data_IF_480127644248
#
_entry.id   IF_480127644248
#
_cell.length_a   1.000
_cell.length_b   1.000
_cell.length_c   1.000
_cell.angle_alpha   90.00
_cell.angle_beta   90.00
_cell.angle_gamma   90.00
#
_symmetry.space_group_name_H-M   'P 1'
#
loop_
_entity.id
_entity.type
_entity.pdbx_description
1 polymer ?
#
# COMPACT_ATOMS: atom_id res chain seq x y z
N UNK A 1 41.25 15.76 -8.48
CA UNK A 1 41.12 14.25 -8.68
C UNK A 1 42.22 13.68 -8.00
N UNK A 2 41.71 12.80 -6.70
CA UNK A 2 42.99 12.56 -6.55
C UNK A 2 43.55 11.16 -6.75
N UNK A 3 45.28 11.21 -7.14
CA UNK A 3 45.58 9.57 -7.47
C UNK A 3 46.14 8.66 -6.92
N UNK A 4 45.63 7.38 -6.49
CA UNK A 4 46.27 6.40 -6.04
C UNK A 4 47.56 5.63 -6.18
N UNK A 5 48.87 6.06 -5.69
CA UNK A 5 49.89 5.51 -6.22
C UNK A 5 50.23 4.50 -6.52
N UNK A 6 49.58 3.48 -5.36
CA UNK A 6 50.04 1.90 -5.22
C UNK A 6 48.72 1.51 -6.82
N UNK A 7 47.43 2.21 -6.59
CA UNK A 7 46.56 1.48 -7.15
C UNK A 7 46.38 1.62 -8.69
N UNK A 8 47.51 2.82 -8.93
CA UNK A 8 47.33 3.88 -10.07
C UNK A 8 45.74 4.15 -10.59
N UNK A 9 44.60 4.51 -9.47
CA UNK A 9 43.46 5.12 -10.06
C UNK A 9 43.34 6.18 -9.42
N UNK A 10 42.41 7.09 -10.65
CA UNK A 10 42.12 8.18 -9.89
C UNK A 10 40.85 8.53 -9.58
N UNK A 11 40.78 9.18 -8.18
CA UNK A 11 39.40 8.68 -7.16
C UNK A 11 39.47 10.29 -6.90
N UNK A 12 37.62 10.22 -6.98
CA UNK A 12 36.79 11.52 -7.17
C UNK A 12 36.43 11.56 -5.62
N UNK A 13 36.15 13.39 -5.23
CA UNK A 13 36.06 13.31 -4.22
C UNK A 13 36.81 13.71 -2.98
N UNK A 14 36.54 13.74 -1.81
CA UNK A 14 36.96 14.28 -0.34
C UNK A 14 37.86 13.18 0.21
N UNK A 15 37.91 11.98 -0.55
CA UNK A 15 38.72 10.84 0.62
C UNK A 15 39.93 11.03 0.59
N UNK A 16 40.76 11.29 1.78
CA UNK A 16 42.05 11.08 2.06
C UNK A 16 42.68 9.66 1.67
N UNK A 17 42.22 8.49 1.76
CA UNK A 17 42.73 7.40 1.60
C UNK A 17 41.84 6.52 0.59
N UNK A 18 42.47 5.60 -0.15
CA UNK A 18 42.58 4.82 -1.12
C UNK A 18 41.27 3.95 -0.31
N UNK A 19 40.36 3.88 -0.79
CA UNK A 19 39.12 2.59 -0.74
C UNK A 19 39.86 1.07 -1.19
N UNK A 20 40.49 1.06 -2.06
CA UNK A 20 40.79 -0.43 -2.31
C UNK A 20 42.08 -0.94 -1.75
N UNK A 21 43.10 0.30 -1.55
CA UNK A 21 44.20 -0.06 -1.02
C UNK A 21 45.06 0.59 0.45
N UNK A 22 43.86 1.12 1.24
CA UNK A 22 44.26 1.92 2.24
C UNK A 22 45.27 3.10 1.99
N UNK A 23 46.09 3.21 1.01
CA UNK A 23 47.22 4.48 1.21
C UNK A 23 46.79 5.79 1.00
N UNK A 24 47.44 6.61 1.35
CA UNK A 24 47.39 8.00 0.93
C UNK A 24 47.12 8.38 -0.02
N UNK A 25 46.12 8.90 -0.62
CA UNK A 25 45.89 9.53 -2.06
C UNK A 25 46.71 11.00 -2.25
N UNK A 26 47.20 11.49 -3.36
CA UNK A 26 47.95 12.31 -4.04
C UNK A 26 47.22 13.21 -4.52
N UNK A 27 47.13 14.78 -4.72
CA UNK A 27 46.36 15.59 -5.25
C UNK A 27 45.32 16.20 -4.68
N UNK A 28 44.30 16.99 -5.44
CA UNK A 28 43.69 17.81 -5.09
C UNK A 28 42.34 17.38 -4.85
N UNK A 29 41.78 17.75 -3.92
CA UNK A 29 40.13 17.17 -3.62
C UNK A 29 39.59 17.66 -4.54
N UNK A 30 38.40 16.91 -5.79
CA UNK A 30 37.34 17.45 -6.47
C UNK A 30 36.48 17.32 -5.69
N UNK A 31 35.32 18.15 -6.19
CA UNK A 31 33.93 18.56 -5.57
C UNK A 31 32.87 17.09 -6.03
N UNK A 32 32.54 16.76 -5.31
CA UNK A 32 31.55 15.45 -4.85
C UNK A 32 30.63 15.54 -6.47
N UNK A 33 30.64 15.03 -7.60
CA UNK A 33 29.69 14.81 -8.26
C UNK A 33 28.44 14.12 -8.05
N UNK A 34 28.44 13.56 -6.88
CA UNK A 34 26.92 13.35 -6.61
C UNK A 34 26.58 13.92 -5.09
N UNK A 35 25.03 14.52 -5.81
CA UNK A 35 24.80 15.40 -4.12
C UNK A 35 24.95 14.61 -3.02
N UNK A 36 25.18 14.58 -1.78
CA UNK A 36 24.76 14.03 -0.47
C UNK A 36 23.81 14.15 -0.66
N UNK A 37 23.05 12.96 -0.63
CA UNK A 37 21.98 12.77 -0.26
C UNK A 37 21.59 13.00 1.37
N UNK A 38 21.34 13.92 1.81
CA UNK A 38 20.39 14.23 3.39
C UNK A 38 19.97 13.80 3.17
N UNK A 39 19.65 12.77 3.85
CA UNK A 39 18.51 11.45 4.73
C UNK A 39 17.58 12.82 5.60
N UNK A 40 17.36 13.95 5.77
CA UNK A 40 16.51 14.88 6.60
C UNK A 40 15.16 13.74 6.20
N UNK A 41 14.67 12.49 7.34
CA UNK A 41 13.89 11.86 7.57
C UNK A 41 13.23 13.16 8.74
N UNK A 42 13.27 14.50 8.73
CA UNK A 42 12.23 15.23 9.39
C UNK A 42 10.83 14.91 8.81
N UNK A 43 10.64 13.55 10.11
CA UNK A 43 9.14 13.18 10.11
C UNK A 43 8.54 14.69 10.12
N UNK A 44 7.19 14.97 9.14
CA UNK A 44 6.63 16.61 9.36
C UNK A 44 5.88 16.43 10.83
N UNK A 45 6.24 17.43 11.45
CA UNK A 45 5.96 17.69 12.68
C UNK A 45 4.41 17.26 12.92
N UNK A 46 3.55 18.10 11.58
CA UNK A 46 2.58 17.62 11.58
C UNK A 46 1.71 15.98 11.38
N UNK A 47 2.69 15.05 11.67
CA UNK A 47 2.22 13.65 11.36
C UNK A 47 2.04 12.83 13.01
N UNK A 48 3.02 13.95 13.89
CA UNK A 48 3.24 13.74 15.02
C UNK A 48 2.11 14.17 15.84
N UNK A 49 1.87 15.42 15.40
CA UNK A 49 0.63 15.97 15.68
C UNK A 49 -0.91 14.89 15.53
N UNK A 50 -0.62 14.71 14.06
CA UNK A 50 -1.93 14.21 13.51
C UNK A 50 -2.26 13.10 14.04
N UNK A 51 -1.40 12.10 14.52
CA UNK A 51 -0.57 10.55 15.79
C UNK A 51 -1.82 11.05 16.66
N UNK A 52 -0.90 12.02 17.63
CA UNK A 52 -1.03 12.46 19.13
C UNK A 52 -2.66 12.40 18.87
N UNK A 53 -3.39 13.42 18.04
CA UNK A 53 -4.68 13.73 18.44
C UNK A 53 -5.72 12.67 17.94
N UNK A 54 -5.39 11.88 16.64
CA UNK A 54 -6.32 10.82 17.13
C UNK A 54 -6.19 9.52 17.67
N UNK A 55 -4.80 9.22 18.44
CA UNK A 55 -4.64 8.41 19.51
C UNK A 55 -5.42 9.37 20.91
N UNK A 56 -5.22 10.62 20.98
CA UNK A 56 -5.77 11.05 22.29
C UNK A 56 -7.40 10.77 22.16
N UNK A 57 -8.08 11.49 20.70
CA UNK A 57 -9.41 11.60 20.73
C UNK A 57 -10.01 10.06 20.80
N UNK A 58 -9.52 9.07 20.47
CA UNK A 58 -9.86 7.74 20.61
C UNK A 58 -9.92 6.90 22.04
N UNK A 59 -8.83 7.49 22.86
CA UNK A 59 -8.82 7.57 24.09
C UNK A 59 -9.76 7.91 24.89
N UNK A 60 -10.30 9.71 24.76
CA UNK A 60 -11.25 10.01 25.32
C UNK A 60 -12.42 9.48 24.91
N UNK A 61 -12.65 8.95 23.36
CA UNK A 61 -14.49 8.34 23.09
C UNK A 61 -14.33 7.05 23.68
N UNK A 62 -12.93 6.53 24.07
CA UNK A 62 -13.21 4.74 24.74
C UNK A 62 -13.26 5.37 26.49
N UNK A 63 -12.75 6.35 26.87
CA UNK A 63 -13.58 6.72 28.57
C UNK A 63 -14.77 6.94 28.27
N UNK A 64 -15.03 7.83 27.53
CA UNK A 64 -16.84 8.52 27.59
C UNK A 64 -17.73 7.33 27.64
N UNK A 65 -17.85 6.30 26.47
CA UNK A 65 -18.21 5.23 26.06
C UNK A 65 -18.39 4.38 27.50
N UNK A 66 -17.20 3.97 27.85
CA UNK A 66 -16.93 3.13 29.17
C UNK A 66 -17.89 3.74 30.46
N UNK A 67 -18.31 5.14 30.75
CA UNK A 67 -18.71 5.80 31.78
C UNK A 67 -19.81 5.76 31.38
N UNK A 68 -20.39 5.56 30.21
CA UNK A 68 -22.18 5.99 29.34
C UNK A 68 -22.01 4.52 29.66
N UNK A 69 -22.04 3.63 29.79
CA UNK A 69 -22.42 2.37 29.85
C UNK A 69 -24.07 2.02 30.08
N UNK A 70 -24.76 2.15 29.52
CA UNK A 70 -26.32 1.82 29.44
C UNK A 70 -26.91 1.09 28.71
N UNK A 71 -27.43 0.06 28.82
CA UNK A 71 -27.01 -1.57 28.53
C UNK A 71 -28.22 -2.03 26.72
N UNK A 72 -27.44 -0.92 26.35
CA UNK A 72 -28.13 -0.75 24.65
C UNK A 72 -27.29 0.09 24.15
N UNK A 73 -26.11 0.16 24.03
CA UNK A 73 -25.26 1.40 23.35
C UNK A 73 -24.20 0.43 22.16
N UNK A 74 -23.93 0.96 21.30
CA UNK A 74 -23.42 0.69 19.90
C UNK A 74 -22.23 1.51 20.47
N UNK A 75 -21.00 0.51 20.54
CA UNK A 75 -19.74 0.63 21.12
C UNK A 75 -19.02 1.61 20.08
N UNK A 76 -19.42 2.67 20.35
CA UNK A 76 -19.10 4.26 19.69
C UNK A 76 -17.51 4.35 19.57
N UNK A 77 -16.89 4.11 20.96
CA UNK A 77 -15.47 4.25 21.17
C UNK A 77 -14.81 3.74 20.34
N UNK A 78 -14.91 2.28 20.34
CA UNK A 78 -14.04 1.10 19.51
C UNK A 78 -14.28 1.50 17.87
N UNK A 79 -15.30 1.93 17.55
CA UNK A 79 -15.64 2.56 16.00
C UNK A 79 -14.37 3.77 16.17
N UNK A 80 -14.40 4.75 16.49
CA UNK A 80 -13.34 5.45 16.66
C UNK A 80 -12.09 5.11 16.88
N UNK A 81 -11.61 4.30 17.34
CA UNK A 81 -10.45 3.60 17.53
C UNK A 81 -9.77 2.48 16.23
N UNK A 82 -11.06 1.89 15.51
CA UNK A 82 -10.54 1.10 14.13
C UNK A 82 -10.18 1.82 13.63
N UNK A 83 -11.44 3.13 13.12
CA UNK A 83 -11.01 4.29 12.12
C UNK A 83 -9.28 5.22 12.46
N UNK A 84 -9.42 5.35 13.41
CA UNK A 84 -7.85 5.96 13.96
C UNK A 84 -6.58 4.95 13.52
N UNK A 85 -6.97 4.27 14.14
CA UNK A 85 -5.30 2.91 13.41
C UNK A 85 -5.68 2.98 12.22
N UNK A 86 -6.68 2.70 11.32
CA UNK A 86 -6.69 2.60 9.95
C UNK A 86 -6.03 3.83 9.40
N UNK A 87 -6.30 5.38 9.56
CA UNK A 87 -5.69 6.57 9.01
C UNK A 87 -4.33 6.56 9.39
N UNK A 88 -4.00 6.32 10.97
CA UNK A 88 -2.31 5.72 10.73
C UNK A 88 -1.61 4.71 9.84
N UNK A 89 -2.19 3.66 10.22
CA UNK A 89 -1.21 3.37 8.90
C UNK A 89 -1.37 3.38 7.50
N UNK A 90 -2.96 4.14 6.92
CA UNK A 90 -2.78 4.53 5.70
C UNK A 90 -1.57 5.44 5.58
N UNK A 91 -1.14 6.66 6.37
CA UNK A 91 -0.64 7.77 6.43
C UNK A 91 0.79 7.28 6.34
N UNK A 92 0.58 6.77 7.41
CA UNK A 92 2.54 5.72 7.36
C UNK A 92 3.26 4.64 6.11
N UNK A 93 2.42 4.85 5.71
CA UNK A 93 2.19 3.46 4.34
C UNK A 93 2.46 4.73 2.97
N UNK A 94 1.31 5.47 2.86
CA UNK A 94 1.69 6.84 1.73
C UNK A 94 2.95 7.38 2.14
N UNK A 95 3.49 7.92 3.16
CA UNK A 95 4.83 8.47 3.94
C UNK A 95 6.05 7.42 3.35
N UNK A 96 6.26 6.23 3.63
CA UNK A 96 7.04 5.50 3.37
C UNK A 96 6.70 4.85 1.77
N UNK A 97 6.33 4.86 1.21
CA UNK A 97 6.52 4.80 -0.76
C UNK A 97 5.26 5.44 -1.28
N UNK A 98 6.06 7.44 -1.75
CA UNK A 98 5.09 7.87 -2.06
C UNK A 98 5.03 7.69 -3.86
N UNK A 99 6.14 6.85 -4.63
CA UNK A 99 6.31 6.46 -5.59
C UNK A 99 5.26 5.70 -6.29
N UNK A 100 4.59 4.85 -5.93
CA UNK A 100 3.43 3.74 -6.62
C UNK A 100 2.07 4.30 -6.46
N UNK A 101 1.40 4.92 -6.72
CA UNK A 101 0.13 5.11 -7.15
C UNK A 101 -0.71 4.12 -6.93
N UNK A 102 -0.64 2.70 -7.30
CA UNK A 102 -1.27 1.51 -7.16
C UNK A 102 -1.27 0.76 -6.38
N UNK A 103 -0.31 0.99 -5.57
CA UNK A 103 -0.06 0.37 -4.36
C UNK A 103 -0.50 1.23 -2.87
N UNK A 104 -0.62 2.29 -3.00
CA UNK A 104 -1.26 3.01 -1.89
C UNK A 104 -2.84 3.14 -2.40
N UNK A 105 -3.79 3.01 -3.67
CA UNK A 105 -5.19 2.86 -3.46
C UNK A 105 -5.51 1.71 -2.80
N UNK A 106 -4.67 0.26 -3.21
CA UNK A 106 -5.07 -1.28 -2.79
C UNK A 106 -4.94 -0.87 -1.47
N UNK A 107 -3.98 0.03 -0.70
CA UNK A 107 -3.58 -0.20 0.56
C UNK A 107 -4.72 0.48 1.40
N UNK A 108 -5.17 1.48 0.94
CA UNK A 108 -6.05 2.52 1.27
C UNK A 108 -7.50 2.01 0.88
N UNK A 109 -7.61 1.07 -0.29
CA UNK A 109 -9.33 -0.27 -0.44
C UNK A 109 -9.20 -1.10 1.13
N UNK A 110 -8.11 -1.94 0.83
CA UNK A 110 -8.29 -3.09 1.58
C UNK A 110 -8.09 -2.95 3.54
N UNK A 111 -7.36 -1.64 3.58
CA UNK A 111 -7.94 -1.17 5.14
C UNK A 111 -8.99 -0.28 5.29
N UNK A 112 -9.88 0.00 4.23
CA UNK A 112 -10.86 0.94 4.42
C UNK A 112 -12.08 -0.39 4.30
N UNK A 113 -11.89 -1.21 3.88
CA UNK A 113 -12.83 -2.36 3.76
C UNK A 113 -13.18 -3.26 4.84
N UNK A 114 -11.87 -3.86 5.74
CA UNK A 114 -11.82 -3.95 6.71
C UNK A 114 -11.86 -3.24 7.74
N UNK A 115 -11.67 -2.22 8.09
CA UNK A 115 -12.56 -1.09 9.10
C UNK A 115 -14.49 -1.41 9.20
N UNK A 116 -14.42 -1.11 7.71
CA UNK A 116 -15.90 -0.72 7.34
C UNK A 116 -16.67 -2.02 7.82
N UNK A 117 -16.25 -3.62 7.47
CA UNK A 117 -17.00 -4.88 8.27
C UNK A 117 -16.61 -4.47 9.77
N UNK A 118 -15.63 -4.09 9.98
CA UNK A 118 -15.49 -4.43 11.47
C UNK A 118 -16.58 -3.36 12.14
N UNK A 119 -16.81 -2.39 11.50
CA UNK A 119 -17.76 -1.04 12.00
C UNK A 119 -19.10 -2.40 11.96
N UNK A 120 -19.48 -2.57 10.59
CA UNK A 120 -21.09 -3.44 10.59
C UNK A 120 -21.10 -4.32 11.74
N UNK A 121 -19.75 -5.23 12.33
CA UNK A 121 -20.44 -6.00 13.36
C UNK A 121 -20.07 -5.63 14.62
N UNK A 122 -19.80 -4.35 15.04
CA UNK A 122 -20.35 -3.74 16.15
C UNK A 122 -21.31 -2.95 16.05
N UNK A 123 -21.64 -2.24 15.17
CA UNK A 123 -23.23 -2.00 15.06
C UNK A 123 -24.18 -2.75 15.19
N UNK A 124 -24.04 -4.27 14.90
CA UNK A 124 -25.06 -4.99 14.65
C UNK A 124 -25.24 -5.45 13.00
N UNK A 125 -24.41 -6.86 12.84
CA UNK A 125 -24.18 -6.96 11.27
C UNK A 125 -25.59 -6.93 10.60
N UNK A 126 -25.91 -6.48 9.44
CA UNK A 126 -26.61 -5.76 8.89
C UNK A 126 -26.69 -6.07 6.66
N UNK A 127 -25.16 -7.13 6.99
CA UNK A 127 -24.73 -7.51 5.88
C UNK A 127 -24.73 -6.47 4.60
N UNK A 128 -24.72 -5.00 4.90
CA UNK A 128 -25.19 -3.89 4.01
C UNK A 128 -23.72 -3.53 3.26
N UNK A 129 -22.35 -3.64 4.48
CA UNK A 129 -21.33 -3.04 4.19
C UNK A 129 -20.62 -4.63 3.22
N UNK A 130 -20.79 -5.67 3.73
CA UNK A 130 -20.10 -7.07 3.21
C UNK A 130 -20.38 -7.33 2.12
N UNK A 131 -22.12 -7.02 1.71
CA UNK A 131 -22.32 -7.78 0.52
C UNK A 131 -22.80 -6.32 -0.30
N UNK A 132 -22.44 -5.22 0.14
CA UNK A 132 -22.62 -4.09 -1.44
C UNK A 132 -21.66 -3.06 -1.28
N UNK A 133 -21.35 -2.76 0.05
CA UNK A 133 -19.79 -1.74 0.03
C UNK A 133 -18.67 -2.27 -0.47
N UNK A 134 -18.01 -3.36 -0.15
CA UNK A 134 -17.07 -3.99 -0.43
C UNK A 134 -16.93 -4.79 -1.71
N UNK A 135 -18.04 -5.45 -2.22
CA UNK A 135 -17.54 -5.58 -4.04
C UNK A 135 -17.53 -5.01 -4.58
N UNK A 136 -18.28 -3.41 -4.46
CA UNK A 136 -18.18 -1.91 -5.29
C UNK A 136 -16.76 -1.77 -5.20
N UNK A 137 -16.18 -1.43 -3.86
CA UNK A 137 -14.66 -0.44 -3.56
C UNK A 137 -14.22 -1.03 -4.36
N UNK A 138 -13.97 -2.72 -4.40
CA UNK A 138 -12.97 -3.69 -4.94
C UNK A 138 -13.05 -3.95 -6.52
N UNK A 139 -14.29 -3.86 -7.11
CA UNK A 139 -14.50 -3.43 -8.41
C UNK A 139 -13.69 -2.16 -9.26
N UNK A 140 -14.10 -0.96 -8.45
CA UNK A 140 -13.15 0.26 -8.25
C UNK A 140 -11.88 0.09 -8.78
N UNK A 141 -11.29 -0.19 -7.21
CA UNK A 141 -10.14 -0.49 -7.30
C UNK A 141 -9.10 -1.40 -8.39
N UNK A 142 -9.80 -1.95 -8.93
CA UNK A 142 -9.49 -2.96 -9.74
C UNK A 142 -9.57 -2.40 -11.40
N UNK A 143 -10.81 -0.93 -11.32
CA UNK A 143 -10.93 -0.79 -13.15
C UNK A 143 -9.33 0.36 -12.79
N UNK A 144 -9.42 1.13 -11.68
CA UNK A 144 -8.35 2.19 -11.42
C UNK A 144 -7.14 1.33 -11.53
N UNK A 145 -6.72 0.56 -10.80
CA UNK A 145 -5.44 -0.02 -10.97
C UNK A 145 -5.43 -0.85 -12.36
N UNK A 146 -6.19 -1.23 -13.34
CA UNK A 146 -5.95 -1.59 -14.66
C UNK A 146 -5.39 -0.37 -15.38
N UNK A 147 -6.73 0.30 -15.18
CA UNK A 147 -6.12 1.53 -16.05
C UNK A 147 -4.95 2.54 -15.83
N UNK A 148 -4.18 2.70 -14.60
CA UNK A 148 -3.28 2.97 -14.65
C UNK A 148 -1.88 2.18 -14.59
N UNK A 149 -2.34 0.96 -14.47
CA UNK A 149 -1.18 0.07 -15.48
C UNK A 149 -1.15 0.11 -16.99
N UNK A 150 -2.06 0.95 -17.95
CA UNK A 150 -1.80 1.30 -18.94
C UNK A 150 -1.05 1.83 -19.32
N UNK A 151 -1.35 3.49 -18.33
CA UNK A 151 -0.85 4.77 -18.42
C UNK A 151 0.40 5.11 -17.84
N UNK A 152 0.85 4.15 -16.68
CA UNK A 152 1.92 4.46 -16.34
C UNK A 152 3.36 3.37 -16.78
N UNK A 153 4.17 4.32 -17.84
CA UNK A 153 5.01 3.80 -18.47
C UNK A 153 6.64 3.48 -17.65
N UNK A 154 6.58 4.01 -16.49
CA UNK A 154 7.70 4.17 -16.34
C UNK A 154 7.63 3.01 -14.69
N UNK A 155 6.50 2.45 -14.38
CA UNK A 155 6.36 1.82 -13.60
C UNK A 155 5.38 -0.11 -13.43
N UNK A 156 5.90 0.27 -15.15
CA UNK A 156 4.95 -0.96 -15.67
C UNK A 156 4.54 -2.39 -14.51
N UNK A 157 5.96 -2.74 -14.29
CA UNK A 157 6.00 -4.19 -13.65
C UNK A 157 5.14 -3.66 -11.91
N UNK A 158 5.51 -2.99 -10.85
CA UNK A 158 4.55 -2.68 -10.45
C UNK A 158 3.03 -2.94 -9.63
N UNK A 159 2.74 -2.01 -10.65
CA UNK A 159 1.23 -1.70 -11.70
C UNK A 159 0.53 -3.46 -11.77
N UNK A 160 1.48 -3.88 -12.46
CA UNK A 160 0.80 -5.09 -13.19
C UNK A 160 0.17 -6.21 -11.94
N UNK A 161 1.55 -6.49 -11.13
CA UNK A 161 1.65 -6.84 -9.98
C UNK A 161 0.19 -6.31 -8.61
N UNK A 162 -0.06 -5.33 -8.80
CA UNK A 162 -1.20 -4.53 -7.70
C UNK A 162 -2.61 -4.84 -8.77
N UNK A 163 -2.39 -4.81 -9.80
CA UNK A 163 -3.92 -5.48 -11.10
C UNK A 163 -3.97 -6.82 -10.50
N UNK A 164 -2.83 -7.71 -10.56
CA UNK A 164 -2.59 -8.97 -10.55
C UNK A 164 -3.80 -9.48 -8.57
N UNK A 165 -2.84 -8.81 -7.55
CA UNK A 165 -3.31 -9.03 -6.67
C UNK A 165 -5.28 -8.21 -6.37
N UNK A 166 -4.92 -7.19 -6.65
CA UNK A 166 -6.94 -6.94 -7.29
C UNK A 166 -7.83 -7.70 -7.70
N UNK A 167 -7.58 -8.58 -8.90
CA UNK A 167 -8.06 -9.52 -9.19
C UNK A 167 -8.65 -10.64 -8.71
N UNK A 168 -7.21 -11.32 -7.88
CA UNK A 168 -7.43 -12.44 -6.94
C UNK A 168 -8.37 -12.24 -5.41
N UNK A 169 -8.03 -10.76 -4.94
CA UNK A 169 -9.19 -10.44 -4.46
C UNK A 169 -10.98 -10.40 -4.57
N UNK A 170 -10.92 -10.14 -6.02
CA UNK A 170 -12.11 -10.18 -6.37
C UNK A 170 -12.79 -11.23 -6.85
N UNK A 171 -12.18 -12.38 -7.40
CA UNK A 171 -11.91 -13.90 -7.59
C UNK A 171 -12.47 -14.53 -6.68
N UNK A 172 -11.96 -14.94 -5.38
CA UNK A 172 -11.56 -15.95 -4.18
C UNK A 172 -13.35 -15.44 -3.60
N UNK A 173 -14.00 -14.57 -3.11
CA UNK A 173 -15.09 -14.50 -2.57
C UNK A 173 -15.81 -14.93 -3.48
N UNK A 174 -15.95 -14.52 -5.06
CA UNK A 174 -17.05 -14.96 -5.99
C UNK A 174 -16.94 -16.29 -5.97
N UNK A 175 -15.55 -17.26 -5.99
CA UNK A 175 -15.64 -18.22 -6.56
C UNK A 175 -16.26 -18.79 -4.85
N UNK A 176 -15.67 -18.93 -3.44
CA UNK A 176 -16.29 -19.36 -2.56
C UNK A 176 -18.05 -19.69 -2.38
N UNK A 177 -18.52 -18.09 -2.54
CA UNK A 177 -19.73 -18.08 -2.76
C UNK A 177 -21.05 -18.80 -4.06
N UNK A 178 -20.26 -18.72 -5.18
CA UNK A 178 -20.67 -19.95 -6.34
C UNK A 178 -20.50 -21.14 -5.70
N UNK A 179 -19.65 -21.85 -5.26
CA UNK A 179 -19.33 -23.25 -4.61
C UNK A 179 -20.28 -23.55 -3.44
N UNK A 180 -20.64 -22.29 -2.27
CA UNK A 180 -21.49 -22.50 -1.07
C UNK A 180 -22.94 -22.59 -1.70
N UNK A 181 -23.45 -22.13 -2.96
CA UNK A 181 -24.63 -22.46 -3.63
C UNK A 181 -25.74 -21.49 -2.98
N UNK A 182 -24.81 -20.44 -1.66
CA UNK A 182 -25.82 -19.58 -1.43
C UNK A 182 -26.66 -18.43 -2.61
N UNK A 183 -27.40 -17.84 -2.46
CA UNK A 183 -28.02 -16.92 -2.81
C UNK A 183 -26.97 -15.58 -2.62
N UNK A 184 -25.85 -15.29 -4.04
CA UNK A 184 -25.05 -14.38 -3.94
C UNK A 184 -25.71 -12.87 -3.85
N UNK A 185 -25.30 -11.99 -3.02
CA UNK A 185 -25.63 -10.64 -3.46
C UNK A 185 -25.28 -10.15 -5.21
N UNK A 186 -26.03 -9.45 -5.88
CA UNK A 186 -25.57 -9.15 -7.07
C UNK A 186 -24.48 -8.20 -7.03
N UNK A 187 -23.40 -7.64 -6.40
CA UNK A 187 -22.67 -6.97 -6.26
C UNK A 187 -21.23 -7.74 -6.59
N UNK A 188 -21.47 -8.90 -5.30
CA UNK A 188 -20.68 -9.76 -5.56
C UNK A 188 -20.05 -10.39 -7.12
N UNK A 189 -21.55 -10.97 -8.32
CA UNK A 189 -21.36 -11.04 -9.13
C UNK A 189 -20.98 -10.50 -9.89
N UNK A 190 -21.47 -9.10 -10.24
CA UNK A 190 -20.54 -8.00 -10.81
C UNK A 190 -18.65 -8.00 -10.66
N UNK A 191 -18.87 -7.93 -9.44
CA UNK A 191 -17.14 -7.58 -8.80
C UNK A 191 -16.44 -9.00 -9.50
N UNK A 192 -17.32 -10.45 -9.32
CA UNK A 192 -16.28 -10.98 -10.00
C UNK A 192 -16.17 -11.13 -11.47
N UNK A 193 -17.76 -11.08 -12.22
CA UNK A 193 -17.64 -10.90 -13.54
C UNK A 193 -16.19 -9.84 -14.11
N UNK A 194 -16.34 -8.79 -13.50
CA UNK A 194 -15.02 -7.71 -13.65
C UNK A 194 -13.54 -7.85 -13.53
N UNK A 195 -13.48 -9.02 -12.51
CA UNK A 195 -12.22 -9.28 -12.02
C UNK A 195 -12.11 -10.95 -13.38
N UNK A 196 -12.82 -10.97 -14.02
CA UNK A 196 -12.28 -12.26 -15.11
C UNK A 196 -12.45 -11.53 -16.07
N UNK A 197 -12.94 -10.39 -16.97
CA UNK A 197 -12.79 -9.72 -17.86
C UNK A 197 -11.35 -8.59 -17.44
N UNK A 198 -10.83 -8.08 -16.28
CA UNK A 198 -9.62 -8.18 -16.12
C UNK A 198 -8.75 -8.65 -16.16
N UNK A 199 -8.93 -10.24 -15.97
CA UNK A 199 -7.98 -11.23 -15.85
C UNK A 199 -7.26 -11.62 -17.49
N UNK A 200 -8.25 -11.82 -18.11
CA UNK A 200 -8.64 -12.02 -19.98
C UNK A 200 -7.57 -11.09 -20.40
N UNK A 201 -7.76 -9.44 -20.04
CA UNK A 201 -7.84 -8.16 -20.31
C UNK A 201 -6.14 -8.20 -20.08
N UNK A 202 -5.61 -8.75 -18.79
CA UNK A 202 -4.25 -8.38 -18.47
C UNK A 202 -3.17 -9.80 -19.41
N UNK A 203 -3.76 -10.93 -19.65
CA UNK A 203 -3.18 -11.86 -20.03
C UNK A 203 -3.05 -11.27 -21.70
N UNK A 204 -4.16 -11.00 -22.52
CA UNK A 204 -4.06 -10.09 -23.85
C UNK A 204 -3.23 -9.56 -23.94
N UNK A 205 -3.32 -8.46 -23.12
CA UNK A 205 -2.32 -7.18 -23.45
C UNK A 205 -1.41 -7.55 -23.26
N UNK A 206 -0.82 -7.67 -21.93
CA UNK A 206 0.50 -7.98 -20.83
C UNK A 206 1.00 -9.08 -20.47
N UNK A 207 0.50 -10.66 -20.82
CA UNK A 207 0.67 -11.62 -20.61
C UNK A 207 2.39 -11.75 -20.32
N UNK A 208 3.40 -11.17 -21.49
CA UNK A 208 4.52 -11.30 -21.36
C UNK A 208 4.95 -10.98 -19.89
N UNK A 209 4.51 -9.44 -19.63
CA UNK A 209 5.12 -8.99 -18.21
C UNK A 209 4.18 -9.38 -16.91
N UNK A 210 3.06 -10.14 -17.35
CA UNK A 210 2.64 -10.95 -16.03
C UNK A 210 3.55 -12.31 -15.49
N UNK A 211 4.31 -13.27 -16.74
CA UNK A 211 4.91 -13.96 -16.84
C UNK A 211 6.33 -13.28 -16.22
N UNK A 212 7.08 -12.71 -16.46
CA UNK A 212 7.67 -12.24 -16.14
C UNK A 212 8.46 -11.48 -14.97
N UNK A 213 7.29 -11.24 -13.98
CA UNK A 213 6.93 -10.93 -12.59
C UNK A 213 6.94 -11.77 -12.10
N UNK A 214 6.12 -12.67 -12.68
CA UNK A 214 5.75 -14.12 -12.27
C UNK A 214 7.03 -15.00 -11.61
N UNK A 215 7.57 -14.97 -12.57
CA UNK A 215 9.03 -15.70 -12.72
C UNK A 215 10.23 -15.15 -12.03
N UNK A 216 10.16 -13.47 -11.96
CA UNK A 216 10.82 -13.35 -10.67
C UNK A 216 10.58 -13.04 -9.08
N UNK A 217 8.92 -13.34 -8.78
CA UNK A 217 9.02 -13.67 -7.59
C UNK A 217 8.73 -15.43 -6.86
N UNK A 218 8.56 -16.15 -8.11
CA UNK A 218 8.35 -17.58 -7.48
C UNK A 218 9.86 -18.67 -7.87
N UNK A 219 11.05 -17.94 -8.36
CA UNK A 219 12.21 -18.21 -8.74
C UNK A 219 12.20 -19.26 -9.52
N UNK A 220 11.27 -19.30 -10.38
CA UNK A 220 11.15 -20.72 -11.53
C UNK A 220 11.99 -20.35 -12.58
#
# INVERSE_FOLDING_TARGET
MKNCPHCRINIGGTYERCPLCRSVLQGDATVDRFPRYDKKLTKPLALKIMIFLLVTGSAVCMTVDFLMIKKEHVHFGLIVLIWSVVIICYVRGVMANRRVLSRLMTMAVMLFSIAACLTEIIVGYRGITTNYIVPYLISALLIANFIISFLDKNNRYNATFYVLWSIFIGVIPGFVMLAARESTPLAWEICFFISIVALIGLLVFKGRAVMNELHKRLHF
#
